data_IF_957144328602
#
_entry.id   IF_957144328602
#
_cell.length_a   1.000
_cell.length_b   1.000
_cell.length_c   1.000
_cell.angle_alpha   90.00
_cell.angle_beta   90.00
_cell.angle_gamma   90.00
#
_symmetry.space_group_name_H-M   'P 1'
#
loop_
_entity.id
_entity.type
_entity.pdbx_description
1 polymer ?
#
# COMPACT_ATOMS: atom_id res chain seq x y z
N UNK A 1 -0.76 -10.26 10.41
CA UNK A 1 -0.81 -10.74 11.62
C UNK A 1 -3.03 -10.83 11.44
N UNK A 2 -3.60 -12.19 11.78
CA UNK A 2 -5.32 -11.87 12.16
C UNK A 2 -5.59 -11.20 13.18
N UNK A 3 -6.88 -10.86 12.83
CA UNK A 3 -7.92 -10.05 13.68
C UNK A 3 -8.04 -11.11 15.31
N UNK A 4 -8.08 -10.09 15.81
CA UNK A 4 -8.62 -10.89 17.47
C UNK A 4 -9.85 -11.79 17.16
N UNK A 5 -10.27 -12.86 18.23
CA UNK A 5 -11.35 -13.81 18.05
C UNK A 5 -11.60 -14.92 18.15
N UNK A 6 -12.30 -15.53 18.61
CA UNK A 6 -12.18 -17.17 18.69
C UNK A 6 -13.21 -17.69 17.36
N UNK A 7 -12.71 -19.16 17.43
CA UNK A 7 -13.36 -19.71 15.59
C UNK A 7 -15.07 -19.62 16.02
N UNK A 8 -15.49 -18.85 14.77
CA UNK A 8 -17.26 -18.98 14.95
C UNK A 8 -17.21 -17.72 15.51
N UNK A 9 -16.80 -16.58 16.22
CA UNK A 9 -17.27 -16.23 16.91
C UNK A 9 -16.76 -14.68 15.96
N UNK A 10 -17.82 -13.49 15.97
CA UNK A 10 -16.82 -12.15 15.49
C UNK A 10 -15.62 -11.72 15.73
N UNK A 11 -14.77 -11.06 14.76
CA UNK A 11 -13.18 -10.78 15.16
C UNK A 11 -13.52 -9.30 15.45
N UNK A 12 -12.33 -8.97 16.04
CA UNK A 12 -12.13 -7.51 16.41
C UNK A 12 -10.75 -7.31 15.56
N UNK A 13 -10.78 -6.62 14.20
CA UNK A 13 -9.80 -6.12 13.31
C UNK A 13 -8.99 -4.68 14.34
N UNK A 14 -8.79 -4.52 14.94
CA UNK A 14 -8.36 -3.87 15.82
C UNK A 14 -7.42 -4.24 16.43
N UNK A 15 -7.61 -5.42 16.94
CA UNK A 15 -6.59 -6.25 17.75
C UNK A 15 -6.29 -7.85 16.97
N UNK A 16 -4.64 -7.76 17.53
CA UNK A 16 -4.08 -8.89 16.95
C UNK A 16 -4.25 -10.36 17.22
N UNK A 17 -4.95 -11.44 16.77
CA UNK A 17 -4.86 -12.77 17.36
C UNK A 17 -4.22 -13.30 18.30
N UNK A 18 -5.36 -13.78 19.55
CA UNK A 18 -4.55 -14.44 20.43
C UNK A 18 -5.05 -15.67 21.27
N UNK A 19 -6.00 -16.61 20.24
CA UNK A 19 -6.56 -17.51 20.80
C UNK A 19 -6.12 -19.07 20.58
N UNK A 20 -4.37 -18.63 20.40
CA UNK A 20 -3.60 -20.32 20.54
C UNK A 20 -2.37 -19.67 21.42
N UNK A 21 -1.27 -20.95 21.62
CA UNK A 21 0.18 -20.20 22.30
C UNK A 21 0.83 -19.40 21.52
N UNK A 22 0.64 -20.37 20.26
CA UNK A 22 1.45 -19.06 19.40
C UNK A 22 1.38 -18.31 19.08
N UNK A 23 0.13 -17.38 18.94
CA UNK A 23 -0.65 -16.46 18.24
C UNK A 23 -0.35 -15.57 19.74
N UNK A 24 -0.28 -15.82 21.21
CA UNK A 24 0.07 -15.54 21.96
C UNK A 24 1.35 -15.06 22.07
N UNK A 25 2.42 -15.85 21.66
CA UNK A 25 3.75 -15.63 21.48
C UNK A 25 4.71 -14.53 20.53
N UNK A 26 3.54 -14.57 19.46
CA UNK A 26 3.82 -14.02 18.55
C UNK A 26 3.31 -12.33 18.93
N UNK A 27 2.25 -12.00 19.30
CA UNK A 27 1.48 -11.35 19.77
C UNK A 27 2.59 -10.60 21.18
N UNK A 28 2.73 -11.28 22.12
CA UNK A 28 4.14 -10.95 23.00
C UNK A 28 5.11 -10.32 22.59
N UNK A 29 5.82 -10.79 21.16
CA UNK A 29 7.25 -10.48 20.66
C UNK A 29 6.52 -9.10 20.01
N UNK A 30 5.80 -8.94 19.49
CA UNK A 30 5.04 -7.46 18.70
C UNK A 30 5.41 -6.55 20.28
N UNK A 31 4.49 -6.85 20.86
CA UNK A 31 4.19 -5.75 22.13
C UNK A 31 5.04 -5.46 22.61
N UNK A 32 6.24 -6.37 23.35
CA UNK A 32 7.26 -5.96 23.72
C UNK A 32 7.60 -5.11 22.43
N UNK A 33 8.25 -5.03 21.47
CA UNK A 33 8.76 -3.80 20.47
C UNK A 33 8.06 -3.04 20.22
N UNK A 34 7.13 -2.71 19.73
CA UNK A 34 5.98 -1.49 20.21
C UNK A 34 6.18 -0.80 21.65
N UNK A 35 6.24 -1.11 22.66
CA UNK A 35 6.18 -0.61 23.65
C UNK A 35 7.83 -0.22 23.98
N UNK A 36 8.55 -0.51 23.44
CA UNK A 36 10.24 -0.31 23.38
C UNK A 36 10.54 1.05 22.57
N UNK A 37 11.78 1.65 22.61
CA UNK A 37 11.99 2.94 21.91
C UNK A 37 12.43 2.11 20.56
N UNK A 38 12.42 3.07 19.79
CA UNK A 38 11.38 4.06 19.34
C UNK A 38 9.75 3.76 19.64
N UNK A 39 9.39 2.92 19.16
CA UNK A 39 8.13 2.81 18.92
C UNK A 39 7.30 2.90 20.51
N UNK A 40 7.55 2.87 21.34
CA UNK A 40 6.71 3.29 22.72
C UNK A 40 6.49 4.97 22.47
N UNK A 41 6.93 5.89 21.54
CA UNK A 41 6.55 6.87 21.84
C UNK A 41 5.14 7.32 20.24
N UNK A 42 4.70 6.08 20.16
CA UNK A 42 4.29 5.78 19.09
C UNK A 42 2.58 5.37 19.15
N UNK A 43 1.65 5.86 18.59
CA UNK A 43 0.03 5.61 18.23
C UNK A 43 0.37 4.10 17.34
N UNK A 44 -0.72 3.01 17.67
CA UNK A 44 -0.64 2.16 16.51
C UNK A 44 -2.18 1.99 16.46
N UNK A 45 -2.43 2.04 15.20
CA UNK A 45 -3.77 0.92 14.89
C UNK A 45 -3.64 0.29 13.60
N UNK A 46 -4.67 -0.70 14.13
CA UNK A 46 -4.59 -2.05 13.44
C UNK A 46 -6.05 -2.31 12.60
N UNK A 47 -5.55 -2.57 11.32
CA UNK A 47 -6.89 -2.88 10.10
C UNK A 47 -6.28 -4.54 10.20
N UNK A 48 -7.22 -4.92 10.30
CA UNK A 48 -6.55 -6.59 10.64
C UNK A 48 -7.82 -7.52 10.25
N UNK A 49 -7.61 -8.21 9.27
CA UNK A 49 -8.24 -9.60 8.51
C UNK A 49 -8.66 -10.76 8.85
N UNK A 50 -9.56 -11.29 8.68
CA UNK A 50 -9.87 -12.88 9.21
C UNK A 50 -9.03 -13.98 9.47
N UNK A 51 -8.34 -13.62 8.52
CA UNK A 51 -7.42 -14.44 8.00
C UNK A 51 -5.46 -13.93 8.39
N UNK A 52 -4.80 -15.27 7.78
CA UNK A 52 -3.65 -14.25 7.44
C UNK A 52 -3.04 -13.75 6.35
N UNK A 53 -4.07 -13.55 5.67
CA UNK A 53 -3.73 -13.06 4.63
C UNK A 53 -4.50 -11.46 4.44
N UNK A 54 -3.31 -10.52 4.19
CA UNK A 54 -3.88 -8.82 4.61
C UNK A 54 -3.70 -8.21 5.92
N UNK A 55 -4.56 -7.40 6.37
CA UNK A 55 -3.98 -6.45 7.29
C UNK A 55 -3.12 -5.48 7.17
N UNK A 56 -3.48 -4.43 7.89
CA UNK A 56 -2.47 -3.26 7.89
C UNK A 56 -2.58 -2.75 9.10
N UNK A 57 -1.20 -1.42 9.02
CA UNK A 57 -1.09 -0.94 10.72
C UNK A 57 -0.75 0.33 10.34
N UNK A 58 -0.59 1.26 11.04
CA UNK A 58 -0.05 3.10 10.77
C UNK A 58 0.24 3.22 12.50
N UNK A 59 1.23 3.68 12.21
CA UNK A 59 2.24 3.80 13.48
C UNK A 59 2.34 5.53 13.39
N UNK A 60 2.11 6.33 14.39
CA UNK A 60 2.05 7.56 14.26
C UNK A 60 2.74 8.32 15.92
N UNK A 61 3.57 8.87 15.67
CA UNK A 61 4.20 9.75 17.09
C UNK A 61 3.57 10.40 17.49
N UNK A 62 3.10 10.13 19.29
CA UNK A 62 2.79 10.04 19.95
C UNK A 62 2.15 12.21 19.95
N UNK A 63 3.32 12.75 19.67
CA UNK A 63 2.93 14.63 19.37
C UNK A 63 1.87 14.61 18.25
N UNK A 64 1.63 13.70 17.56
CA UNK A 64 0.73 14.21 16.45
C UNK A 64 -0.83 13.52 16.33
N UNK A 65 -1.83 14.23 16.97
CA UNK A 65 -3.03 13.38 17.08
C UNK A 65 -3.81 13.74 15.58
N UNK A 66 -3.85 12.87 15.00
CA UNK A 66 -5.17 12.59 14.25
C UNK A 66 -6.40 12.97 14.47
N UNK A 67 -7.27 14.05 13.79
CA UNK A 67 -8.66 14.25 14.21
C UNK A 67 -9.68 13.30 14.37
N UNK A 68 -9.50 12.15 13.48
CA UNK A 68 -10.33 10.80 13.07
C UNK A 68 -9.10 10.25 12.46
N UNK A 69 -9.38 8.31 12.78
CA UNK A 69 -9.27 7.60 12.41
C UNK A 69 -10.44 7.35 11.51
N UNK A 70 -10.17 6.33 10.35
CA UNK A 70 -11.13 5.17 9.64
C UNK A 70 -10.73 4.21 9.24
N UNK A 71 -11.28 3.25 8.83
CA UNK A 71 -11.27 1.68 8.52
C UNK A 71 -11.64 1.28 7.28
N UNK A 72 -12.11 2.27 6.56
CA UNK A 72 -12.98 1.73 6.01
C UNK A 72 -12.78 3.28 4.29
N UNK A 73 -12.88 2.76 3.46
CA UNK A 73 -13.55 3.65 1.81
C UNK A 73 -14.33 4.41 2.28
N UNK A 74 -15.80 3.77 2.40
CA UNK A 74 -17.02 4.22 2.99
C UNK A 74 -16.31 5.33 4.05
N UNK A 75 -16.49 6.65 4.27
CA UNK A 75 -16.72 7.35 4.92
C UNK A 75 -17.65 7.63 6.50
N UNK A 76 -18.97 6.77 6.00
CA UNK A 76 -20.15 6.43 6.67
C UNK A 76 -19.89 5.37 7.71
N UNK A 77 -18.68 4.43 7.32
CA UNK A 77 -18.66 3.07 7.91
C UNK A 77 -18.25 3.61 9.21
N UNK A 78 -19.00 2.51 10.15
CA UNK A 78 -17.96 2.65 11.42
C UNK A 78 -17.48 1.59 11.69
N UNK A 79 -17.73 0.58 10.77
CA UNK A 79 -16.56 -0.44 10.78
C UNK A 79 -15.38 -1.09 10.28
N UNK A 80 -14.32 -1.41 10.76
CA UNK A 80 -13.32 -1.86 9.67
C UNK A 80 -13.82 -3.06 8.22
N UNK A 81 -13.12 -2.80 7.10
CA UNK A 81 -13.38 -3.34 6.03
C UNK A 81 -13.18 -4.90 6.13
N UNK A 82 -13.67 -5.99 5.96
CA UNK A 82 -13.50 -7.24 6.40
C UNK A 82 -11.62 -7.82 5.83
N UNK A 83 -11.03 -7.16 4.75
CA UNK A 83 -9.88 -7.45 4.09
C UNK A 83 -8.87 -6.79 5.37
N UNK A 84 -8.78 -5.74 5.99
CA UNK A 84 -8.20 -4.75 6.29
C UNK A 84 -7.03 -4.03 5.96
N UNK A 85 -7.61 -3.86 5.00
CA UNK A 85 -6.31 -2.97 3.70
C UNK A 85 -6.85 -1.84 3.79
N UNK A 86 -7.26 -1.07 4.82
CA UNK A 86 -7.37 0.65 4.40
C UNK A 86 -7.15 0.87 6.00
N UNK A 87 -6.68 1.85 6.17
CA UNK A 87 -6.71 2.95 7.71
C UNK A 87 -6.11 4.85 6.80
N UNK A 88 -7.23 5.40 7.33
CA UNK A 88 -7.42 6.68 6.60
C UNK A 88 -7.65 7.47 8.00
N UNK A 89 -5.85 8.26 8.23
CA UNK A 89 -6.37 8.99 9.33
C UNK A 89 -6.38 10.55 9.03
N UNK A 90 -7.11 11.44 9.48
CA UNK A 90 -7.27 12.83 9.18
C UNK A 90 -6.81 13.35 9.95
N UNK A 91 -5.51 14.23 9.41
CA UNK A 91 -4.88 15.14 10.48
C UNK A 91 -5.83 16.64 9.97
N UNK A 92 -4.98 17.89 10.92
CA UNK A 92 -5.72 19.27 10.58
C UNK A 92 -5.73 19.86 9.53
N UNK A 93 -4.51 19.66 8.55
CA UNK A 93 -3.97 19.83 7.39
C UNK A 93 -3.95 19.16 6.12
N UNK A 94 -4.09 17.96 6.47
CA UNK A 94 -4.16 16.53 5.93
C UNK A 94 -4.47 15.44 5.85
N UNK A 95 -4.82 14.37 4.97
CA UNK A 95 -5.25 13.12 5.26
C UNK A 95 -4.46 12.17 4.68
N UNK A 96 -4.09 11.06 5.65
CA UNK A 96 -3.00 9.99 5.31
C UNK A 96 -3.97 8.62 4.82
N UNK A 97 -3.89 8.03 3.69
CA UNK A 97 -4.48 7.07 3.58
C UNK A 97 -3.78 5.84 3.24
N UNK A 98 -3.17 4.96 4.27
CA UNK A 98 -2.39 4.13 3.69
C UNK A 98 -3.59 2.54 3.44
N UNK A 99 -3.21 1.88 2.11
CA UNK A 99 -4.12 1.12 1.68
C UNK A 99 -3.15 -0.09 0.75
N UNK A 100 -3.35 -1.24 1.23
CA UNK A 100 -2.95 -2.85 0.61
C UNK A 100 -3.87 -3.41 -0.34
N UNK A 101 -3.98 -2.88 -1.51
CA UNK A 101 -4.69 -2.94 -2.69
C UNK A 101 -4.36 -4.42 -3.06
N UNK A 102 -5.89 -5.19 -3.38
CA UNK A 102 -5.65 -6.42 -3.72
C UNK A 102 -5.09 -7.36 -5.03
N UNK A 103 -4.38 -8.24 -4.64
CA UNK A 103 -3.57 -8.30 -5.90
C UNK A 103 -4.38 -9.41 -6.76
N UNK A 104 -4.45 -9.88 -7.98
CA UNK A 104 -5.20 -10.06 -8.76
C UNK A 104 -4.76 -11.97 -8.90
N UNK A 105 -3.82 -12.34 -8.98
CA UNK A 105 -2.89 -13.07 -8.40
C UNK A 105 -2.98 -14.04 -9.98
N UNK A 106 -2.68 -15.23 -9.89
CA UNK A 106 -2.73 -15.98 -11.10
C UNK A 106 -3.90 -17.04 -11.31
N UNK A 107 -4.09 -17.64 -9.85
CA UNK A 107 -4.88 -18.85 -9.90
C UNK A 107 -5.76 -18.85 -8.69
N UNK A 108 -5.75 -17.68 -7.62
CA UNK A 108 -5.97 -17.86 -6.50
C UNK A 108 -7.72 -17.75 -5.88
N UNK A 109 -8.14 -17.14 -6.91
CA UNK A 109 -9.51 -16.51 -6.88
C UNK A 109 -10.68 -16.71 -8.24
N UNK A 110 -11.55 -17.16 -8.49
CA UNK A 110 -12.23 -17.24 -9.56
C UNK A 110 -12.46 -16.08 -9.87
N UNK A 111 -12.96 -14.78 -8.74
CA UNK A 111 -13.47 -13.91 -8.80
C UNK A 111 -12.37 -12.40 -8.46
N UNK A 112 -10.81 -12.58 -8.83
CA UNK A 112 -9.73 -11.90 -8.42
C UNK A 112 -9.98 -10.70 -8.67
N UNK A 113 -10.05 -10.80 -10.86
CA UNK A 113 -9.79 -9.53 -11.36
C UNK A 113 -11.27 -8.74 -11.04
N UNK A 114 -12.34 -9.53 -10.80
CA UNK A 114 -13.63 -8.30 -10.45
C UNK A 114 -13.42 -7.94 -9.41
N UNK A 115 -12.83 -8.59 -8.16
CA UNK A 115 -12.75 -7.93 -6.70
C UNK A 115 -11.65 -6.89 -6.81
N UNK A 116 -10.34 -6.82 -7.29
CA UNK A 116 -9.62 -5.45 -7.87
C UNK A 116 -10.21 -4.15 -8.73
N UNK A 117 -10.80 -4.79 -9.93
CA UNK A 117 -11.85 -3.78 -10.55
C UNK A 117 -12.93 -3.01 -9.50
N UNK A 118 -13.58 -3.70 -8.57
CA UNK A 118 -14.41 -3.35 -7.35
C UNK A 118 -13.39 -2.14 -6.67
N UNK A 119 -12.03 -2.59 -6.27
CA UNK A 119 -11.51 -1.83 -5.72
C UNK A 119 -11.20 -0.52 -6.35
N UNK A 120 -10.83 -0.72 -7.62
CA UNK A 120 -9.97 0.51 -8.04
C UNK A 120 -10.85 1.41 -8.46
N UNK A 121 -12.57 1.08 -8.91
CA UNK A 121 -13.69 1.61 -9.11
C UNK A 121 -13.68 2.40 -7.13
N UNK A 122 -13.68 1.60 -6.15
CA UNK A 122 -13.96 2.37 -5.26
C UNK A 122 -13.14 3.35 -4.70
N UNK A 123 -11.66 3.03 -5.15
CA UNK A 123 -10.55 4.08 -4.66
C UNK A 123 -10.70 5.17 -5.35
N UNK A 124 -10.77 5.42 -7.12
CA UNK A 124 -11.18 6.52 -7.75
C UNK A 124 -12.40 7.33 -6.95
N UNK A 125 -13.64 6.99 -6.21
CA UNK A 125 -15.01 7.48 -6.10
C UNK A 125 -13.86 8.25 -5.12
N UNK A 126 -13.44 7.46 -3.80
CA UNK A 126 -12.78 8.36 -2.42
C UNK A 126 -12.00 9.27 -2.70
N UNK A 127 -11.09 9.11 -3.59
CA UNK A 127 -10.04 9.86 -3.27
C UNK A 127 -10.58 11.38 -4.81
N UNK A 128 -11.61 11.24 -5.21
CA UNK A 128 -12.28 12.50 -5.84
C UNK A 128 -13.11 12.86 -4.61
N UNK A 129 -14.01 12.41 -3.39
CA UNK A 129 -14.54 12.88 -2.26
C UNK A 129 -13.70 13.42 -1.91
N UNK A 130 -12.35 12.95 -1.18
CA UNK A 130 -11.43 13.79 -0.34
C UNK A 130 -10.63 14.86 -0.74
N UNK A 131 -10.80 15.08 -2.06
CA UNK A 131 -10.37 16.54 -2.22
C UNK A 131 -10.28 17.54 -2.03
N UNK A 132 -10.89 17.93 -0.73
CA UNK A 132 -11.34 19.06 0.06
C UNK A 132 -10.15 19.46 0.40
N UNK A 133 -9.16 18.54 1.51
CA UNK A 133 -8.30 18.63 2.16
C UNK A 133 -6.78 17.87 1.09
N UNK A 134 -5.86 18.32 1.61
CA UNK A 134 -4.73 17.77 0.48
C UNK A 134 -4.66 15.81 1.72
N UNK A 135 -4.02 15.22 -0.08
CA UNK A 135 -4.14 13.54 0.29
C UNK A 135 -2.69 13.11 0.36
N UNK A 136 -2.16 12.37 1.42
CA UNK A 136 -0.87 11.32 0.95
C UNK A 136 -1.87 10.63 1.25
N UNK A 137 -1.34 9.29 -0.09
CA UNK A 137 -1.92 7.94 0.28
C UNK A 137 -0.58 6.70 -0.09
N UNK A 138 -0.56 6.23 0.61
CA UNK A 138 0.47 5.28 0.80
C UNK A 138 0.23 3.79 0.73
N UNK A 139 1.23 3.23 0.55
CA UNK A 139 1.22 1.15 0.88
C UNK A 139 1.32 0.82 -0.26
N UNK A 140 1.16 -0.72 -0.26
CA UNK A 140 1.63 -1.56 -1.48
C UNK A 140 -0.02 -1.51 -2.03
N UNK A 141 0.19 -1.16 -3.45
CA UNK A 141 -0.73 -0.77 -4.69
C UNK A 141 -1.08 -1.65 -5.36
N UNK A 142 -0.01 -2.55 -5.40
CA UNK A 142 0.05 -3.96 -6.12
C UNK A 142 -0.50 -3.72 -8.19
N UNK A 143 0.17 -2.43 -8.01
CA UNK A 143 0.62 -1.87 -9.67
C UNK A 143 1.42 -1.31 -10.14
N UNK A 144 2.77 -1.80 -11.01
CA UNK A 144 3.77 -1.00 -11.60
C UNK A 144 2.66 -0.06 -13.19
N UNK A 145 3.02 1.16 -12.85
CA UNK A 145 2.53 2.20 -13.38
C UNK A 145 2.71 2.04 -15.21
N UNK A 146 3.95 2.17 -15.06
CA UNK A 146 4.82 2.26 -16.27
C UNK A 146 5.30 1.48 -16.27
N UNK A 147 6.22 0.98 -17.77
CA UNK A 147 7.24 0.06 -18.15
C UNK A 147 8.49 0.56 -17.35
N UNK A 148 8.62 1.94 -17.05
CA UNK A 148 10.03 1.91 -16.42
C UNK A 148 9.69 1.64 -15.25
N UNK A 149 8.78 0.95 -14.38
CA UNK A 149 8.56 0.85 -12.97
C UNK A 149 8.69 -1.07 -13.07
N UNK A 150 8.74 -1.74 -13.72
CA UNK A 150 9.69 -2.92 -13.43
C UNK A 150 11.04 -3.07 -14.77
N UNK A 151 11.82 -3.92 -14.09
CA UNK A 151 13.04 -4.22 -14.33
C UNK A 151 13.03 -4.89 -15.77
N UNK A 152 11.62 -5.45 -16.09
CA UNK A 152 11.86 -6.90 -17.22
C UNK A 152 10.48 -6.02 -17.81
N UNK A 153 9.96 -5.46 -18.54
CA UNK A 153 8.29 -5.01 -19.11
C UNK A 153 8.51 -6.13 -20.07
N UNK A 154 8.89 -6.84 -21.25
CA UNK A 154 8.47 -7.63 -21.54
C UNK A 154 8.40 -9.37 -20.97
N UNK A 155 9.23 -9.47 -19.85
CA UNK A 155 8.95 -10.71 -19.37
C UNK A 155 7.43 -10.59 -18.78
N UNK A 156 7.01 -9.48 -17.73
CA UNK A 156 6.07 -9.09 -16.91
C UNK A 156 4.78 -8.85 -18.20
N UNK A 157 4.85 -8.37 -19.01
CA UNK A 157 4.11 -8.07 -20.21
C UNK A 157 3.41 -9.50 -20.63
N UNK A 158 4.53 -10.44 -21.28
CA UNK A 158 4.15 -11.40 -21.50
C UNK A 158 3.83 -13.14 -20.96
N UNK A 159 4.08 -12.65 -19.44
CA UNK A 159 3.77 -13.54 -18.22
C UNK A 159 2.49 -14.81 -18.55
N UNK A 160 2.61 -15.62 -18.74
CA UNK A 160 1.48 -16.63 -18.85
C UNK A 160 1.90 -17.83 -17.80
N UNK A 161 0.23 -18.44 -17.13
CA UNK A 161 0.49 -19.69 -16.65
C UNK A 161 -0.38 -20.68 -17.44
N UNK A 162 -0.05 -21.88 -17.20
CA UNK A 162 -0.19 -22.76 -17.94
C UNK A 162 -1.68 -23.82 -17.48
N UNK A 163 -2.73 -23.12 -18.22
CA UNK A 163 -3.98 -23.53 -18.00
C UNK A 163 -4.41 -22.74 -17.33
N UNK A 164 -4.76 -21.40 -17.17
CA UNK A 164 -5.14 -20.42 -17.22
C UNK A 164 -5.09 -18.82 -18.30
N UNK A 165 -6.51 -18.83 -18.56
CA UNK A 165 -6.69 -18.02 -19.63
C UNK A 165 -7.38 -16.47 -18.89
N UNK A 166 -6.81 -15.30 -18.61
CA UNK A 166 -7.81 -14.07 -17.83
C UNK A 166 -8.77 -13.85 -18.65
N UNK A 167 -10.00 -13.02 -18.57
CA UNK A 167 -11.16 -12.91 -18.80
C UNK A 167 -11.26 -11.82 -19.86
N UNK A 168 -10.05 -11.08 -20.10
CA UNK A 168 -9.69 -10.50 -21.18
C UNK A 168 -8.52 -10.39 -21.48
N UNK A 169 -7.98 -9.83 -23.00
CA UNK A 169 -6.82 -9.75 -23.30
C UNK A 169 -5.78 -9.04 -22.91
N UNK A 170 -6.97 -7.34 -21.97
CA UNK A 170 -6.07 -6.54 -21.15
C UNK A 170 -5.56 -6.97 -19.94
N UNK A 171 -5.97 -8.26 -19.54
CA UNK A 171 -6.20 -8.60 -18.24
C UNK A 171 -4.46 -9.66 -18.43
N UNK A 172 -4.48 -9.92 -19.60
CA UNK A 172 -2.96 -10.79 -20.00
C UNK A 172 -1.35 -10.06 -19.11
N UNK A 173 -0.80 -10.84 -19.13
CA UNK A 173 0.42 -10.19 -18.45
C UNK A 173 0.62 -10.97 -16.85
N UNK A 174 1.48 -10.59 -16.67
CA UNK A 174 2.12 -10.68 -14.68
C UNK A 174 0.81 -9.59 -14.17
N UNK A 175 0.36 -9.87 -12.91
CA UNK A 175 -0.75 -9.18 -12.11
C UNK A 175 0.31 -8.01 -11.59
N UNK A 176 -0.09 -7.06 -11.51
CA UNK A 176 0.23 -5.97 -10.98
C UNK A 176 0.94 -5.25 -11.95
N UNK A 177 1.21 -5.90 -13.43
CA UNK A 177 1.27 -4.86 -14.34
C UNK A 177 0.45 -5.16 -15.96
N UNK A 178 -0.76 -5.59 -15.72
CA UNK A 178 -1.40 -5.99 -16.94
C UNK A 178 -1.55 -4.52 -17.59
N UNK A 179 -2.39 -4.32 -18.38
CA UNK A 179 -2.69 -3.08 -19.19
C UNK A 179 -4.17 -2.33 -18.33
N UNK A 180 -4.93 -3.03 -18.19
CA UNK A 180 -6.49 -2.97 -17.36
C UNK A 180 -5.99 -2.50 -16.26
N UNK A 181 -5.07 -2.70 -15.10
CA UNK A 181 -4.63 -2.21 -14.10
C UNK A 181 -3.61 -1.00 -14.18
N UNK A 182 -2.82 -1.03 -15.24
CA UNK A 182 -1.97 0.30 -15.22
C UNK A 182 -2.91 1.60 -16.08
N UNK A 183 -3.77 1.39 -16.85
CA UNK A 183 -4.71 2.03 -17.26
C UNK A 183 -5.73 2.84 -16.11
N UNK A 184 -6.10 1.48 -15.28
CA UNK A 184 -7.37 2.33 -13.71
C UNK A 184 -6.25 2.93 -13.25
N UNK A 185 -5.53 2.39 -12.36
CA UNK A 185 -4.23 3.26 -11.86
C UNK A 185 -4.56 4.77 -12.14
N UNK A 186 -3.64 4.82 -14.22
CA UNK A 186 -3.57 6.36 -14.52
C UNK A 186 -4.80 7.45 -13.97
N UNK A 187 -5.99 6.62 -13.99
CA UNK A 187 -6.97 7.20 -14.16
C UNK A 187 -7.37 7.52 -13.14
N UNK A 188 -7.20 6.75 -12.03
CA UNK A 188 -7.36 6.93 -10.12
C UNK A 188 -6.44 8.36 -10.06
N UNK A 189 -5.10 8.44 -10.38
CA UNK A 189 -4.30 9.26 -10.21
C UNK A 189 -4.65 10.81 -10.70
N UNK A 190 -5.10 10.81 -12.35
CA UNK A 190 -5.55 11.48 -13.20
C UNK A 190 -6.48 12.58 -12.42
N UNK A 191 -7.73 11.57 -12.25
CA UNK A 191 -8.77 12.39 -11.61
C UNK A 191 -9.14 12.88 -10.74
N UNK A 192 -8.27 12.29 -9.71
CA UNK A 192 -7.73 12.65 -8.08
C UNK A 192 -6.91 13.54 -7.89
N UNK A 193 -6.53 14.06 -9.04
CA UNK A 193 -5.37 15.49 -9.53
C UNK A 193 -4.02 14.68 -8.22
N UNK A 194 -3.68 13.31 -8.67
CA UNK A 194 -2.43 12.77 -7.85
C UNK A 194 -1.20 12.72 -8.47
N UNK A 195 -0.11 12.51 -7.36
CA UNK A 195 1.16 13.25 -8.14
C UNK A 195 2.19 11.79 -7.67
N UNK A 196 2.77 10.59 -8.30
CA UNK A 196 3.49 9.84 -7.95
C UNK A 196 4.71 10.96 -7.38
N UNK A 197 4.53 10.65 -6.20
CA UNK A 197 6.01 11.56 -5.49
C UNK A 197 7.48 10.93 -5.99
N UNK A 198 7.53 9.36 -6.40
CA UNK A 198 8.91 8.51 -6.66
C UNK A 198 9.17 8.97 -7.80
N UNK A 199 8.29 9.16 -9.07
CA UNK A 199 8.10 9.65 -10.39
C UNK A 199 8.71 10.90 -10.37
N UNK A 200 7.95 11.71 -9.65
CA UNK A 200 7.74 13.58 -9.36
C UNK A 200 9.39 13.75 -9.68
N UNK A 201 10.38 12.86 -8.96
CA UNK A 201 12.00 13.31 -8.33
C UNK A 201 12.20 12.77 -9.71
N UNK A 202 12.36 11.14 -9.36
CA UNK A 202 13.17 10.66 -10.46
C UNK A 202 12.43 10.01 -11.67
N UNK A 203 13.08 10.87 -12.30
CA UNK A 203 12.25 10.86 -13.84
C UNK A 203 12.72 9.41 -15.05
N UNK A 204 13.80 9.08 -14.17
CA UNK A 204 15.27 7.91 -15.46
C UNK A 204 14.79 6.85 -14.54
N UNK A 205 15.02 5.75 -15.49
CA UNK A 205 15.18 4.34 -15.19
C UNK A 205 16.53 3.77 -13.70
N UNK A 206 16.21 3.23 -12.46
CA UNK A 206 16.80 2.88 -11.79
C UNK A 206 17.09 2.28 -11.39
N UNK A 207 17.93 1.33 -12.23
CA UNK A 207 18.13 -0.44 -12.11
C UNK A 207 18.73 -0.91 -10.66
N UNK A 208 19.28 -0.57 -9.64
CA UNK A 208 19.76 -0.25 -8.49
C UNK A 208 18.58 -0.32 -7.24
N UNK A 209 18.03 0.99 -7.41
CA UNK A 209 17.19 1.63 -6.66
C UNK A 209 15.60 2.02 -7.15
N UNK A 210 15.56 1.37 -8.15
CA UNK A 210 13.48 1.84 -8.54
C UNK A 210 13.04 1.24 -8.44
N UNK A 211 12.65 0.15 -7.69
CA UNK A 211 12.17 -1.20 -7.09
C UNK A 211 11.68 -1.36 -5.82
N UNK A 212 10.48 -1.59 -5.43
CA UNK A 212 10.02 -1.66 -4.18
C UNK A 212 9.71 -3.11 -3.80
N UNK A 213 9.64 -4.00 -4.50
CA UNK A 213 9.46 -5.49 -4.47
C UNK A 213 10.37 -6.38 -5.25
N UNK A 214 10.72 -7.29 -5.06
CA UNK A 214 11.94 -8.21 -5.64
C UNK A 214 11.33 -9.48 -5.33
N UNK A 215 11.04 -10.39 -6.75
CA UNK A 215 11.08 -11.77 -6.92
C UNK A 215 12.02 -12.61 -5.89
N UNK A 216 11.43 -13.63 -5.07
CA UNK A 216 12.38 -14.94 -4.55
C UNK A 216 14.36 -14.77 -5.70
N UNK A 217 15.02 -14.80 -4.63
CA UNK A 217 16.52 -14.87 -4.81
C UNK A 217 16.77 -16.19 -5.87
N UNK A 218 15.56 -16.96 -5.42
CA UNK A 218 15.97 -18.51 -5.87
C UNK A 218 14.25 -19.12 -6.45
N UNK A 219 14.64 -18.73 -7.75
CA UNK A 219 13.25 -19.20 -8.70
C UNK A 219 13.38 -18.80 -10.22
N UNK A 220 12.44 -18.59 -10.69
CA UNK A 220 12.01 -18.04 -12.17
C UNK A 220 11.61 -16.22 -12.01
N UNK A 221 11.43 -15.99 -10.54
CA UNK A 221 11.60 -14.50 -10.63
C UNK A 221 12.93 -14.17 -10.41
N UNK A 222 13.80 -14.44 -10.38
CA UNK A 222 15.33 -14.16 -9.77
C UNK A 222 15.49 -12.82 -10.47
N UNK A 223 15.74 -11.41 -9.60
CA UNK A 223 15.86 -10.49 -10.00
C UNK A 223 15.41 -10.04 -10.83
N UNK A 224 13.92 -10.26 -11.48
CA UNK A 224 13.31 -9.15 -11.76
C UNK A 224 12.06 -8.99 -10.42
N UNK A 225 12.14 -7.57 -10.73
CA UNK A 225 11.24 -6.63 -9.88
C UNK A 225 10.77 -5.35 -9.86
N UNK A 226 9.27 -5.08 -9.56
CA UNK A 226 8.60 -4.22 -9.46
C UNK A 226 8.52 -3.16 -8.63
N UNK A 227 7.93 -1.71 -9.08
CA UNK A 227 7.83 -0.87 -8.13
C UNK A 227 6.25 -0.93 -7.75
N UNK A 228 5.62 -1.18 -6.52
CA UNK A 228 4.32 -1.50 -5.99
C UNK A 228 4.01 -0.89 -5.12
N UNK A 229 5.06 -0.25 -4.26
CA UNK A 229 5.11 0.68 -3.00
C UNK A 229 5.15 1.83 -3.19
N UNK A 230 3.76 2.45 -3.35
CA UNK A 230 3.58 3.69 -4.04
C UNK A 230 3.74 4.95 -2.33
N UNK A 231 4.44 6.42 -2.59
CA UNK A 231 3.74 7.64 -1.70
C UNK A 231 3.02 8.57 -3.28
N UNK A 232 1.71 8.46 -3.15
CA UNK A 232 1.03 9.32 -3.72
C UNK A 232 0.02 10.86 -3.34
N UNK A 233 1.01 11.67 -3.53
CA UNK A 233 0.50 13.13 -2.69
C UNK A 233 -0.93 13.79 -3.67
N UNK A 234 -1.42 14.48 -3.31
CA UNK A 234 -2.34 15.18 -4.16
C UNK A 234 -1.34 16.81 -4.77
N UNK A 235 -1.88 17.23 -5.87
CA UNK A 235 -1.23 18.37 -6.81
C UNK A 235 -0.71 19.20 -5.47
N UNK A 236 -1.71 19.71 -4.44
CA UNK A 236 -1.74 20.74 -3.28
C UNK A 236 -0.49 20.37 -2.65
N UNK A 237 0.53 19.46 -2.71
CA UNK A 237 1.54 19.11 -1.98
C UNK A 237 2.59 18.66 -2.71
N UNK A 238 2.73 19.11 -3.99
CA UNK A 238 3.64 18.85 -5.18
C UNK A 238 4.92 19.13 -4.70
N UNK A 239 4.74 20.94 -4.05
CA UNK A 239 6.07 21.76 -4.12
C UNK A 239 6.98 21.51 -2.87
N UNK A 240 6.44 20.27 -2.45
CA UNK A 240 6.59 20.07 -0.82
C UNK A 240 7.33 19.19 -0.66
N UNK A 241 7.18 18.34 -1.78
CA UNK A 241 8.15 17.27 -1.96
C UNK A 241 9.36 17.54 -2.01
N UNK A 242 10.76 16.74 -0.76
CA UNK A 242 11.97 16.86 -0.93
C UNK A 242 12.31 15.46 -1.21
N UNK A 243 12.36 14.45 -0.72
CA UNK A 243 12.37 13.21 -1.23
C UNK A 243 11.30 12.20 -1.45
N UNK A 244 11.63 11.11 -2.25
CA UNK A 244 10.78 9.61 -2.11
C UNK A 244 11.89 8.78 -2.35
N UNK A 245 12.00 8.00 -1.30
CA UNK A 245 13.34 7.29 -1.66
C UNK A 245 12.69 5.70 -1.38
N UNK A 246 13.49 5.02 -2.37
CA UNK A 246 13.29 3.20 -2.04
C UNK A 246 14.65 2.46 -1.31
N UNK A 247 14.57 1.94 -0.25
CA UNK A 247 15.54 1.76 0.55
C UNK A 247 15.93 0.44 0.19
N UNK A 248 15.42 -0.08 -0.50
CA UNK A 248 16.04 -2.05 -1.04
C UNK A 248 16.98 -1.02 -2.29
N UNK A 249 17.83 -2.45 -2.69
CA UNK A 249 18.59 -2.51 -3.68
C UNK A 249 19.68 -3.66 -4.16
N UNK A 250 20.17 -3.97 -5.14
CA UNK A 250 20.50 -5.10 -6.16
C UNK A 250 19.93 -5.86 -6.28
N UNK A 251 20.48 -7.30 -6.50
CA UNK A 251 19.46 -8.74 -6.95
C UNK A 251 19.58 -9.21 -5.60
N UNK A 252 20.69 -9.17 -4.37
CA UNK A 252 20.85 -9.58 -3.15
C UNK A 252 19.83 -9.52 -2.25
N UNK A 253 18.85 -8.67 -2.46
CA UNK A 253 17.63 -8.18 -1.46
C UNK A 253 18.37 -7.32 -0.38
N UNK A 254 19.33 -6.48 -0.37
CA UNK A 254 19.81 -5.16 0.19
C UNK A 254 19.00 -4.46 1.00
N UNK A 255 18.53 -4.35 2.16
CA UNK A 255 17.08 -2.79 2.90
C UNK A 255 16.22 -3.80 2.42
N UNK A 256 15.86 -5.22 2.24
CA UNK A 256 14.49 -5.61 2.21
C UNK A 256 13.91 -6.42 3.81
N UNK A 257 14.96 -6.58 4.34
CA UNK A 257 14.62 -6.41 6.12
C UNK A 257 13.80 -7.95 5.89
N UNK A 258 14.01 -8.91 5.43
CA UNK A 258 13.25 -10.48 6.01
C UNK A 258 11.65 -9.80 4.88
N UNK A 259 11.25 -8.80 4.28
CA UNK A 259 10.13 -9.30 3.14
C UNK A 259 11.00 -9.12 1.40
N UNK A 260 9.77 -9.23 0.95
CA UNK A 260 10.26 -9.31 -0.66
C UNK A 260 10.20 -8.04 -1.00
N UNK A 261 9.08 -7.36 -0.05
CA UNK A 261 8.90 -5.54 -0.19
C UNK A 261 10.09 -4.86 0.73
N UNK A 262 10.49 -3.52 0.00
CA UNK A 262 12.16 -2.64 0.60
C UNK A 262 10.96 -1.61 1.57
N UNK A 263 11.18 -1.54 2.64
CA UNK A 263 10.49 0.31 3.16
C UNK A 263 10.69 1.46 1.60
N UNK A 264 9.81 2.36 2.10
CA UNK A 264 9.66 3.50 1.02
C UNK A 264 9.61 4.35 1.96
N UNK A 265 9.95 5.54 1.63
CA UNK A 265 9.90 7.17 2.50
C UNK A 265 9.73 7.86 1.75
N UNK A 266 9.27 9.11 2.19
CA UNK A 266 8.37 10.35 1.70
C UNK A 266 9.26 11.91 3.11
N UNK A 267 9.96 11.96 2.01
CA UNK A 267 9.83 13.23 3.11
C UNK A 267 8.87 14.92 2.45
N UNK A 268 8.70 15.47 3.18
CA UNK A 268 7.88 17.07 2.69
C UNK A 268 8.57 17.85 3.31
N UNK A 269 8.67 19.00 2.94
CA UNK A 269 9.16 20.56 3.12
C UNK A 269 8.04 20.82 4.48
N UNK A 270 8.60 21.53 5.64
CA UNK A 270 7.55 22.18 6.20
C UNK A 270 6.45 23.01 5.89
N UNK A 271 5.09 23.42 6.65
CA UNK A 271 4.43 24.09 5.72
C UNK A 271 4.51 25.56 5.55
N UNK A 272 4.69 26.66 4.36
CA UNK A 272 4.78 27.62 4.82
C UNK A 272 4.13 28.18 5.61
N UNK A 273 4.63 29.27 6.53
CA UNK A 273 4.33 30.34 7.65
C UNK A 273 3.37 30.88 6.90
N UNK A 274 3.01 30.96 5.70
CA UNK A 274 2.49 32.29 4.94
C UNK A 274 0.96 32.28 4.59
N UNK A 275 -0.25 31.61 5.76
CA UNK A 275 -1.42 31.11 4.89
C UNK A 275 -2.14 31.89 6.22
N UNK A 276 -1.72 32.52 7.15
CA UNK A 276 -3.16 33.40 8.13
C UNK A 276 -2.20 34.69 8.15
N UNK A 277 -3.24 35.14 7.08
CA UNK A 277 -3.63 36.75 7.19
C UNK A 277 -3.94 36.99 5.45
N UNK A 278 -5.31 36.71 5.15
CA UNK A 278 -5.64 37.39 3.72
C UNK A 278 -7.33 36.96 3.32
#
# INVERSE_FOLDING_TARGET
MPAAGSKGAPKNPGEIKDDTNSSREEKKILMRALSSSPFGNYHVWWSLADSKYAGTALLVKKCFQPVKVSFALDQTASKHEPDGRVILAEFKTFRLLNTYAPNNGWKEEEKSFQRRRKWDKRMLEVVVQLSDKPLIWCGDLNVSHEEIDVSHPEFFSAAKVNGYVPPNKEDCGQPGFTLSERKRFGAILKEGKLIDAYRFLHKERDMERGFSWSGNPIGKYRGKRMRIDYFIVSEKLKDRIIQCEMHGHGIELEGFYGSDHCPVSLELSPASSDSSES
#
